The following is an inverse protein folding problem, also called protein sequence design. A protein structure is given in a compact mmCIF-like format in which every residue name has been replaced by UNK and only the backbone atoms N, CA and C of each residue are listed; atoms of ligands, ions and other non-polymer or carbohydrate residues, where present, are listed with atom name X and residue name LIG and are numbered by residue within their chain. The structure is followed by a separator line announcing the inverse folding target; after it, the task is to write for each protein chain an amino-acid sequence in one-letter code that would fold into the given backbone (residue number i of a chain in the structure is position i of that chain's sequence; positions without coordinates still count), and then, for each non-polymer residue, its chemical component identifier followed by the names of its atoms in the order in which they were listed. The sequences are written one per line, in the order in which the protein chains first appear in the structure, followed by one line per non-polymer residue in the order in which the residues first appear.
data_IF_141683009562
#
_entry.id   IF_141683009562
#
_cell.length_a   1.000
_cell.length_b   1.000
_cell.length_c   1.000
_cell.angle_alpha   90.00
_cell.angle_beta   90.00
_cell.angle_gamma   90.00
#
_symmetry.space_group_name_H-M   'P 1'
#
loop_
_entity.id
_entity.type
_entity.pdbx_description
1 polymer ?
#
# COMPACT_ATOMS: atom_id res chain seq x y z
N UNK A 1 0.80 45.31 4.38
CA UNK A 1 0.14 44.67 3.26
C UNK A 1 0.77 43.37 2.72
N UNK A 2 0.03 42.55 2.16
CA UNK A 2 0.51 41.09 1.45
C UNK A 2 0.77 40.30 2.40
N UNK A 3 -0.49 39.61 3.05
CA UNK A 3 -0.24 38.03 3.52
C UNK A 3 -1.30 37.28 1.91
N UNK A 4 -0.52 36.68 0.84
CA UNK A 4 -0.77 36.01 -0.01
C UNK A 4 -1.35 34.67 0.21
N UNK A 5 -2.51 34.88 0.00
CA UNK A 5 -3.55 33.34 0.27
C UNK A 5 -2.98 32.55 -0.56
N UNK A 6 -2.53 31.76 -0.55
CA UNK A 6 -2.23 30.25 -1.57
C UNK A 6 -3.66 30.06 -2.09
N UNK A 7 -4.21 29.79 -3.00
CA UNK A 7 -5.44 29.40 -3.15
C UNK A 7 -5.62 27.76 -2.91
N UNK A 8 -6.24 27.96 -2.21
CA UNK A 8 -6.95 26.35 -1.70
C UNK A 8 -7.92 26.34 -2.57
N UNK A 9 -7.10 24.70 -3.56
CA UNK A 9 -7.68 24.44 -4.54
C UNK A 9 -8.71 23.31 -3.61
N UNK A 10 -9.90 23.80 -4.49
CA UNK A 10 -10.93 23.42 -4.21
C UNK A 10 -11.55 22.37 -5.11
N UNK A 11 -11.01 21.37 -4.91
CA UNK A 11 -11.21 20.04 -5.75
C UNK A 11 -12.26 19.59 -5.45
N UNK A 12 -13.64 20.27 -6.01
CA UNK A 12 -14.82 20.07 -5.77
C UNK A 12 -15.51 18.54 -5.75
N UNK A 13 -15.97 17.83 -4.73
CA UNK A 13 -16.79 16.42 -4.79
C UNK A 13 -17.74 17.16 -5.75
N UNK A 14 -17.87 16.34 -7.24
CA UNK A 14 -19.38 16.31 -8.30
C UNK A 14 -20.60 16.15 -7.41
N UNK A 15 -20.53 15.59 -6.30
CA UNK A 15 -21.88 14.83 -5.99
C UNK A 15 -21.48 14.60 -4.57
N UNK A 16 -21.63 15.42 -2.95
CA UNK A 16 -21.52 14.66 -2.23
C UNK A 16 -22.65 14.13 -1.76
N UNK A 17 -21.95 12.54 -1.08
CA UNK A 17 -22.61 11.38 -0.60
C UNK A 17 -22.68 10.58 -1.40
N UNK A 18 -22.57 10.42 -2.68
CA UNK A 18 -22.81 9.27 -3.87
C UNK A 18 -21.63 9.00 -4.06
N UNK A 19 -21.62 7.37 -4.13
CA UNK A 19 -20.69 6.34 -3.74
C UNK A 19 -20.47 6.43 -5.31
N UNK A 20 -19.21 6.49 -5.65
CA UNK A 20 -19.24 6.23 -7.17
C UNK A 20 -18.29 4.93 -7.40
N UNK A 21 -18.65 4.07 -8.21
CA UNK A 21 -17.85 2.99 -8.75
C UNK A 21 -16.39 3.69 -9.55
N UNK A 22 -15.13 2.76 -10.08
CA UNK A 22 -13.95 2.74 -10.13
C UNK A 22 -14.29 3.19 -11.82
N UNK A 23 -15.64 2.79 -12.51
CA UNK A 23 -15.49 3.38 -13.86
C UNK A 23 -16.20 4.51 -13.91
N UNK A 24 -17.16 4.76 -13.39
CA UNK A 24 -17.49 6.25 -12.94
C UNK A 24 -16.76 7.35 -12.43
N UNK A 25 -16.03 7.48 -11.64
CA UNK A 25 -14.63 7.62 -11.42
C UNK A 25 -13.57 8.11 -12.17
N UNK A 26 -13.31 7.33 -13.37
CA UNK A 26 -12.55 7.45 -14.75
C UNK A 26 -13.19 7.90 -15.25
N UNK A 27 -14.58 7.46 -15.80
CA UNK A 27 -15.37 8.69 -16.72
C UNK A 27 -15.40 10.28 -16.14
N UNK A 28 -15.10 10.72 -14.96
CA UNK A 28 -15.60 11.82 -14.70
C UNK A 28 -14.00 12.22 -14.80
N UNK A 29 -12.89 11.62 -14.56
CA UNK A 29 -11.20 12.01 -14.48
C UNK A 29 -11.35 12.21 -15.85
N UNK A 30 -11.60 11.18 -17.14
CA UNK A 30 -11.38 11.55 -18.61
C UNK A 30 -12.15 12.92 -18.79
N UNK A 31 -13.39 13.41 -18.34
CA UNK A 31 -13.93 14.92 -18.77
C UNK A 31 -13.28 15.71 -18.16
N UNK A 32 -12.24 15.81 -16.88
CA UNK A 32 -11.37 16.74 -16.48
C UNK A 32 -11.53 16.96 -15.24
N UNK A 33 -12.05 16.42 -14.23
CA UNK A 33 -12.69 16.50 -13.32
C UNK A 33 -11.33 15.87 -12.04
N UNK A 34 -10.63 17.33 -11.55
CA UNK A 34 -9.62 16.75 -10.77
C UNK A 34 -10.09 16.06 -9.57
N UNK A 35 -11.00 16.05 -8.99
CA UNK A 35 -11.48 15.45 -7.82
C UNK A 35 -11.14 14.11 -7.98
N UNK A 36 -12.05 13.23 -9.45
CA UNK A 36 -12.16 11.77 -9.68
C UNK A 36 -10.66 11.76 -10.31
N UNK A 37 -9.89 12.53 -10.84
CA UNK A 37 -8.62 12.11 -10.83
C UNK A 37 -7.65 11.75 -9.70
N UNK A 38 -7.90 12.57 -8.83
CA UNK A 38 -7.43 12.49 -7.32
C UNK A 38 -7.82 10.95 -6.77
N UNK A 39 -9.05 10.29 -6.60
CA UNK A 39 -9.89 9.50 -6.45
C UNK A 39 -9.33 8.08 -7.30
N UNK A 40 -9.39 8.42 -8.38
CA UNK A 40 -8.41 7.12 -9.30
C UNK A 40 -7.19 6.75 -8.80
N UNK A 41 -6.53 8.05 -8.61
CA UNK A 41 -4.85 7.45 -8.42
C UNK A 41 -4.73 7.39 -7.11
N UNK A 42 -5.71 7.57 -6.18
CA UNK A 42 -5.75 6.62 -5.07
C UNK A 42 -6.20 5.25 -4.96
N UNK A 43 -7.16 4.83 -5.94
CA UNK A 43 -7.49 3.29 -5.83
C UNK A 43 -6.75 3.15 -6.86
N UNK A 44 -5.85 3.48 -7.46
CA UNK A 44 -4.54 2.24 -8.21
C UNK A 44 -3.41 2.36 -7.50
N UNK A 45 -3.06 3.57 -6.27
CA UNK A 45 -2.48 2.83 -5.15
C UNK A 45 -2.77 1.90 -4.35
N UNK A 46 -4.09 2.05 -3.88
CA UNK A 46 -4.88 0.89 -2.90
C UNK A 46 -4.87 -0.28 -3.52
N UNK A 47 -5.37 -0.23 -4.73
CA UNK A 47 -5.21 -1.75 -5.81
C UNK A 47 -4.03 -2.24 -6.22
N UNK A 48 -2.86 -0.90 -6.46
CA UNK A 48 -1.56 -1.57 -6.64
C UNK A 48 -0.94 -2.04 -5.74
N UNK A 49 -1.21 -1.99 -4.00
CA UNK A 49 -0.31 -2.46 -2.94
C UNK A 49 -1.45 -3.57 -2.44
N UNK A 50 -2.45 -4.03 -3.07
CA UNK A 50 -3.17 -5.16 -2.97
C UNK A 50 -2.40 -6.19 -3.48
N UNK A 51 -1.88 -5.76 -4.91
CA UNK A 51 -0.88 -6.45 -5.83
C UNK A 51 0.77 -6.17 -5.46
N UNK A 52 0.88 -5.78 -4.92
CA UNK A 52 2.61 -5.34 -4.42
C UNK A 52 2.55 -6.76 -3.00
N UNK A 53 1.74 -7.38 -3.04
CA UNK A 53 1.64 -8.13 -1.78
C UNK A 53 1.32 -7.15 -0.90
N UNK A 54 0.09 -7.15 -0.31
CA UNK A 54 0.33 -6.69 1.15
C UNK A 54 0.97 -7.63 2.22
N UNK A 55 2.00 -7.10 2.48
CA UNK A 55 3.44 -6.80 3.33
C UNK A 55 3.00 -7.30 4.92
N UNK A 56 1.36 -7.92 5.15
CA UNK A 56 0.81 -8.53 6.17
C UNK A 56 1.49 -9.27 7.23
N UNK A 57 2.67 -9.72 6.82
CA UNK A 57 3.27 -11.09 7.13
C UNK A 57 4.58 -9.92 8.15
N UNK A 58 4.87 -10.05 9.93
CA UNK A 58 5.57 -9.75 10.05
C UNK A 58 6.62 -10.35 10.75
N UNK A 59 8.13 -9.94 10.32
CA UNK A 59 8.84 -10.28 10.94
C UNK A 59 9.03 -10.97 12.63
N UNK A 60 8.74 -11.70 12.88
CA UNK A 60 8.37 -12.67 14.40
C UNK A 60 9.88 -12.75 15.22
N UNK A 61 11.07 -12.60 14.44
CA UNK A 61 11.78 -13.25 15.12
C UNK A 61 12.72 -11.66 16.49
N UNK A 62 12.56 -12.26 17.93
CA UNK A 62 12.84 -10.87 18.13
C UNK A 62 14.02 -10.89 18.16
N UNK A 63 15.43 -11.76 17.84
CA UNK A 63 16.80 -10.97 17.74
C UNK A 63 16.65 -10.60 16.35
N UNK A 64 15.87 -10.37 15.48
CA UNK A 64 15.81 -9.58 14.16
C UNK A 64 16.27 -7.96 14.64
N UNK A 65 16.55 -6.92 13.74
CA UNK A 65 16.48 -5.57 13.88
C UNK A 65 15.19 -5.11 13.39
N UNK A 66 14.46 -5.85 12.88
CA UNK A 66 13.52 -5.06 12.02
C UNK A 66 12.38 -6.23 12.47
N UNK A 67 12.48 -6.89 13.95
CA UNK A 67 11.44 -7.16 14.52
C UNK A 67 9.46 -6.58 14.27
N UNK A 68 8.60 -6.91 14.53
CA UNK A 68 7.99 -5.95 13.96
C UNK A 68 7.56 -5.62 12.68
N UNK A 69 8.29 -5.61 11.93
CA UNK A 69 7.76 -4.79 10.62
C UNK A 69 7.32 -5.52 9.63
N UNK A 70 7.27 -4.94 8.75
CA UNK A 70 6.47 -5.99 7.16
C UNK A 70 7.84 -6.38 6.49
N UNK A 71 7.45 -7.81 6.32
CA UNK A 71 8.22 -8.79 5.38
C UNK A 71 7.86 -9.73 4.46
N UNK A 72 8.30 -10.39 3.71
CA UNK A 72 7.95 -11.16 2.98
C UNK A 72 8.80 -12.63 3.04
N UNK A 73 7.76 -13.70 3.28
CA UNK A 73 8.16 -14.72 3.38
C UNK A 73 8.88 -15.96 2.30
N UNK A 74 10.17 -16.76 2.36
CA UNK A 74 10.60 -17.41 1.39
C UNK A 74 10.55 -18.99 2.04
N UNK A 75 9.29 -19.67 1.11
CA UNK A 75 9.38 -20.62 1.21
C UNK A 75 10.11 -22.07 0.53
N UNK A 76 10.78 -22.74 0.72
CA UNK A 76 11.03 -23.77 -0.04
C UNK A 76 9.77 -25.05 -0.88
N UNK A 77 10.42 -25.47 -1.69
CA UNK A 77 9.40 -26.20 -2.55
C UNK A 77 8.59 -27.64 -1.34
N UNK A 78 8.57 -27.59 -0.30
CA UNK A 78 7.73 -28.34 0.53
C UNK A 78 6.90 -27.39 1.70
N UNK A 79 6.72 -26.04 1.29
CA UNK A 79 6.33 -25.03 2.17
C UNK A 79 6.45 -24.66 3.40
N UNK A 80 8.12 -25.37 3.34
CA UNK A 80 8.91 -24.84 4.60
C UNK A 80 9.27 -22.91 4.46
N UNK A 81 9.25 -22.69 5.77
CA UNK A 81 9.85 -21.45 5.66
C UNK A 81 11.10 -21.51 5.47
N UNK A 82 11.78 -20.73 4.88
CA UNK A 82 13.31 -20.82 4.71
C UNK A 82 14.03 -19.10 4.98
N UNK A 83 13.73 -18.16 4.44
CA UNK A 83 13.97 -17.22 4.56
C UNK A 83 13.06 -16.11 4.87
N UNK A 84 13.10 -15.10 5.50
CA UNK A 84 12.52 -13.50 6.41
C UNK A 84 12.86 -12.58 5.26
N UNK A 85 12.37 -11.65 4.38
CA UNK A 85 13.32 -10.64 3.27
C UNK A 85 12.54 -9.62 3.89
N UNK A 86 12.97 -8.41 3.94
CA UNK A 86 13.19 -7.54 4.73
C UNK A 86 13.05 -5.98 3.59
N UNK A 87 13.35 -6.95 2.18
CA UNK A 87 12.98 -6.18 0.72
C UNK A 87 14.49 -5.84 0.82
N UNK A 88 15.41 -5.21 1.51
CA UNK A 88 17.09 -4.54 1.17
C UNK A 88 17.75 -6.21 1.73
N UNK A 89 17.45 -6.77 2.50
CA UNK A 89 18.19 -7.79 3.28
C UNK A 89 17.82 -8.83 3.73
N UNK A 90 18.09 -10.00 4.15
CA UNK A 90 17.09 -11.07 4.84
C UNK A 90 17.79 -12.03 5.43
N UNK A 91 17.16 -12.53 6.35
CA UNK A 91 17.70 -13.59 7.40
C UNK A 91 16.65 -14.78 7.40
N UNK A 92 17.84 -15.71 7.72
CA UNK A 92 16.85 -17.56 7.67
C UNK A 92 15.74 -16.94 9.35
N UNK A 93 15.04 -18.20 8.76
CA UNK A 93 13.89 -18.48 10.09
C UNK A 93 14.85 -19.22 11.29
N UNK A 94 14.97 -18.41 13.09
CA UNK A 94 15.30 -19.18 13.32
C UNK A 94 15.07 -20.00 14.21
N UNK A 95 13.35 -20.36 13.64
CA UNK A 95 12.77 -20.92 14.88
C UNK A 95 12.86 -22.03 14.30
N UNK A 96 13.43 -23.02 13.22
CA UNK A 96 13.36 -24.13 12.32
C UNK A 96 14.76 -24.73 12.72
N UNK A 97 14.92 -25.17 14.21
CA UNK A 97 15.94 -26.01 14.84
C UNK A 97 15.76 -26.24 16.56
N UNK A 98 14.01 -26.57 16.75
CA UNK A 98 14.51 -27.53 18.10
C UNK A 98 13.70 -28.89 17.88
N UNK A 99 14.76 -29.74 17.92
CA UNK A 99 14.89 -31.25 17.62
C UNK A 99 13.33 -31.93 17.41
#
# INVERSE_FOLDING_TARGET
MNTSAQPKSTVSHPEKGHRYTIEELRELALRGNAWAMSQVDQWELEYGNEYAGVLSEKCTDPECEGYGEPVDFCCGENGELIDVDHGDWGHAVGWARAA
#
